data_IF_176235491649
#
_entry.id   IF_176235491649
#
_cell.length_a   1.000
_cell.length_b   1.000
_cell.length_c   1.000
_cell.angle_alpha   90.00
_cell.angle_beta   90.00
_cell.angle_gamma   90.00
#
_symmetry.space_group_name_H-M   'P 1'
#
loop_
_entity.id
_entity.type
_entity.pdbx_description
1 polymer ?
#
# COMPACT_ATOMS: atom_id res chain seq x y z
N UNK A 1 -75.16 -22.74 -34.09
CA UNK A 1 -75.03 -21.74 -32.69
C UNK A 1 -73.70 -22.41 -32.67
N UNK A 2 -72.21 -21.47 -33.21
CA UNK A 2 -71.22 -22.05 -33.26
C UNK A 2 -70.34 -21.01 -32.17
N UNK A 3 -69.70 -21.45 -31.60
CA UNK A 3 -68.91 -20.11 -30.40
C UNK A 3 -67.47 -20.26 -31.05
N UNK A 4 -67.27 -19.52 -31.68
CA UNK A 4 -65.52 -19.13 -31.97
C UNK A 4 -65.03 -18.94 -30.47
N UNK A 5 -64.26 -19.86 -30.07
CA UNK A 5 -63.60 -19.65 -28.69
C UNK A 5 -61.53 -19.01 -29.90
N UNK A 6 -61.48 -17.88 -29.61
CA UNK A 6 -60.22 -17.12 -30.04
C UNK A 6 -59.11 -17.28 -29.15
N UNK A 7 -58.19 -18.12 -29.37
CA UNK A 7 -57.35 -18.25 -28.25
C UNK A 7 -55.90 -16.87 -28.88
N UNK A 8 -55.57 -16.39 -27.61
CA UNK A 8 -54.71 -15.24 -27.45
C UNK A 8 -53.09 -15.91 -26.92
N UNK A 9 -52.39 -15.66 -28.20
CA UNK A 9 -50.93 -16.55 -27.90
C UNK A 9 -50.30 -14.98 -27.22
N UNK A 10 -49.91 -14.86 -25.76
CA UNK A 10 -48.90 -13.94 -25.27
C UNK A 10 -47.66 -14.40 -25.12
N UNK A 11 -46.68 -13.88 -26.11
CA UNK A 11 -45.36 -13.97 -26.40
C UNK A 11 -44.89 -13.09 -25.62
N UNK A 12 -44.57 -13.96 -24.67
CA UNK A 12 -43.24 -13.39 -23.31
C UNK A 12 -42.18 -12.97 -24.06
N UNK A 13 -41.32 -11.78 -24.47
CA UNK A 13 -40.10 -11.68 -24.95
C UNK A 13 -39.09 -11.34 -23.60
N UNK A 14 -38.07 -12.49 -23.14
CA UNK A 14 -37.39 -12.76 -22.67
C UNK A 14 -36.61 -12.00 -22.57
N UNK A 15 -36.35 -10.86 -22.50
CA UNK A 15 -34.76 -9.73 -21.99
C UNK A 15 -33.54 -10.17 -21.94
N UNK A 16 -33.10 -11.34 -22.46
CA UNK A 16 -31.61 -11.71 -21.49
C UNK A 16 -30.45 -10.26 -21.31
N UNK A 17 -30.46 -10.17 -20.29
CA UNK A 17 -29.78 -8.63 -19.45
C UNK A 17 -28.17 -9.33 -20.03
N UNK A 18 -27.48 -9.30 -20.57
CA UNK A 18 -26.09 -9.67 -20.42
C UNK A 18 -25.60 -8.71 -19.64
N UNK A 19 -25.39 -9.27 -18.07
CA UNK A 19 -24.62 -8.57 -17.25
C UNK A 19 -23.31 -8.63 -17.57
N UNK A 20 -22.78 -7.51 -17.91
CA UNK A 20 -21.23 -7.46 -18.13
C UNK A 20 -20.52 -7.44 -16.82
N UNK A 21 -19.65 -9.02 -16.63
CA UNK A 21 -19.14 -9.19 -15.65
C UNK A 21 -17.83 -8.77 -15.34
N UNK A 22 -17.94 -7.07 -14.11
CA UNK A 22 -16.82 -6.75 -14.21
C UNK A 22 -15.76 -7.50 -13.20
N UNK A 23 -15.00 -8.00 -14.21
CA UNK A 23 -13.52 -9.23 -13.89
C UNK A 23 -12.88 -8.48 -13.10
N UNK A 24 -13.08 -7.55 -11.61
CA UNK A 24 -12.53 -6.80 -10.42
C UNK A 24 -12.45 -8.02 -9.88
N UNK A 25 -11.33 -8.68 -9.81
CA UNK A 25 -10.73 -9.66 -8.73
C UNK A 25 -10.80 -9.21 -7.20
N UNK A 26 -12.01 -8.83 -6.63
CA UNK A 26 -11.73 -8.99 -5.39
C UNK A 26 -11.40 -9.97 -4.98
N UNK A 27 -10.06 -10.28 -4.25
CA UNK A 27 -10.05 -11.85 -3.18
C UNK A 27 -11.28 -11.68 -2.37
N UNK A 28 -12.32 -12.84 -2.22
CA UNK A 28 -12.83 -13.20 -1.47
C UNK A 28 -12.35 -12.62 -0.12
N UNK A 29 -13.28 -12.56 0.95
CA UNK A 29 -13.61 -11.58 2.05
C UNK A 29 -12.67 -11.98 3.35
N UNK A 30 -11.51 -13.02 3.34
CA UNK A 30 -10.37 -13.82 3.57
C UNK A 30 -9.57 -14.70 3.04
N UNK A 31 -9.01 -13.94 1.67
CA UNK A 31 -8.24 -14.76 0.96
C UNK A 31 -6.97 -14.69 1.69
N UNK A 32 -6.94 -13.38 2.80
CA UNK A 32 -5.38 -13.36 2.88
C UNK A 32 -5.99 -13.42 4.55
N UNK A 33 -4.82 -14.03 5.42
CA UNK A 33 -4.62 -14.14 6.86
C UNK A 33 -4.36 -12.42 7.25
N UNK A 34 -4.25 -12.52 8.57
CA UNK A 34 -3.97 -11.04 9.77
C UNK A 34 -2.16 -11.68 9.15
N UNK A 35 -1.55 -10.14 9.10
CA UNK A 35 -0.58 -9.70 8.26
C UNK A 35 0.51 -8.78 9.25
N UNK A 36 1.50 -8.94 9.54
CA UNK A 36 2.32 -8.12 9.47
C UNK A 36 3.31 -8.11 8.52
N UNK A 37 4.53 -6.68 8.43
CA UNK A 37 5.01 -6.66 6.94
C UNK A 37 5.90 -6.05 7.44
N UNK A 38 6.99 -5.70 7.01
CA UNK A 38 8.08 -4.79 7.27
C UNK A 38 8.45 -4.61 5.54
N UNK A 39 8.66 -3.38 5.20
CA UNK A 39 8.95 -3.24 3.76
C UNK A 39 10.45 -2.58 3.74
N UNK A 40 11.18 -2.89 3.11
CA UNK A 40 12.60 -2.52 3.31
C UNK A 40 12.72 -1.20 1.94
N UNK A 41 13.28 -0.01 2.41
CA UNK A 41 13.48 0.70 1.49
C UNK A 41 14.87 1.48 1.82
N UNK A 42 15.61 0.89 1.21
CA UNK A 42 17.09 1.14 0.41
C UNK A 42 17.09 2.14 -0.56
N UNK A 43 16.05 2.61 -1.22
CA UNK A 43 16.20 3.51 -2.12
C UNK A 43 16.34 3.11 -3.72
N UNK A 44 16.43 1.85 -3.89
CA UNK A 44 17.31 1.11 -4.73
C UNK A 44 17.75 1.77 -5.86
N UNK A 45 17.87 1.51 -6.97
CA UNK A 45 19.19 1.51 -8.33
C UNK A 45 18.14 2.92 -9.18
N UNK A 46 16.95 3.06 -9.30
CA UNK A 46 16.50 4.06 -9.95
C UNK A 46 15.96 4.71 -9.01
N UNK A 47 15.90 5.35 -7.99
CA UNK A 47 15.37 6.56 -6.66
C UNK A 47 13.91 6.70 -6.75
N UNK A 48 13.54 7.69 -7.66
CA UNK A 48 12.44 8.23 -8.25
C UNK A 48 11.10 6.91 -8.75
N UNK A 49 11.40 6.17 -9.51
CA UNK A 49 11.14 5.23 -9.82
C UNK A 49 10.82 3.80 -8.43
N UNK A 50 11.72 3.63 -7.73
CA UNK A 50 11.85 2.80 -6.57
C UNK A 50 10.65 3.26 -6.13
N UNK A 51 10.89 4.69 -5.97
CA UNK A 51 9.73 5.28 -4.46
C UNK A 51 8.47 5.06 -5.04
N UNK A 52 8.14 5.09 -6.34
CA UNK A 52 6.69 5.07 -6.80
C UNK A 52 6.32 3.85 -6.73
N UNK A 53 7.11 3.02 -7.25
CA UNK A 53 6.98 1.36 -7.02
C UNK A 53 6.68 0.85 -5.91
N UNK A 54 7.40 1.37 -4.63
CA UNK A 54 7.29 1.24 -3.41
C UNK A 54 5.73 1.25 -2.70
N UNK A 55 5.79 2.89 -3.10
CA UNK A 55 4.54 3.47 -2.36
C UNK A 55 3.16 2.73 -3.50
N UNK A 56 3.32 2.75 -4.23
CA UNK A 56 2.22 1.86 -5.34
C UNK A 56 2.05 0.40 -4.89
N UNK A 57 2.85 -0.28 -4.16
CA UNK A 57 2.80 -1.66 -3.66
C UNK A 57 2.21 -1.47 -2.47
N UNK A 58 2.95 -0.65 -1.71
CA UNK A 58 2.33 -0.57 -0.09
C UNK A 58 0.95 -0.27 -0.17
N UNK A 59 0.48 0.92 -0.92
CA UNK A 59 -1.03 1.22 -1.33
C UNK A 59 -2.03 -0.50 -1.54
N UNK A 60 -1.37 -1.20 -2.94
CA UNK A 60 -2.04 -1.88 -3.30
C UNK A 60 -2.41 -3.04 -2.14
N UNK A 61 -0.88 -3.45 -1.26
CA UNK A 61 -1.11 -4.66 -0.29
C UNK A 61 -2.42 -4.50 0.99
N UNK A 62 -2.40 -2.71 1.63
CA UNK A 62 -2.92 -2.27 2.44
C UNK A 62 -4.62 -2.57 1.74
N UNK A 63 -4.94 -2.58 0.66
CA UNK A 63 -6.28 -2.86 0.10
C UNK A 63 -6.72 -3.87 -0.19
N UNK A 64 -5.39 -4.69 -0.94
CA UNK A 64 -5.69 -6.17 -0.72
C UNK A 64 -5.88 -7.02 1.04
N UNK A 65 -5.12 -6.77 1.65
CA UNK A 65 -5.49 -7.31 2.79
C UNK A 65 -6.28 -6.72 3.61
N UNK A 66 -6.61 -5.74 3.38
CA UNK A 66 -7.91 -4.62 4.28
C UNK A 66 -7.04 -3.93 5.54
N UNK A 67 -7.04 -2.49 5.53
CA UNK A 67 -6.30 -1.90 7.01
C UNK A 67 -6.49 -2.46 7.87
N UNK A 68 -7.47 -3.15 8.32
CA UNK A 68 -7.47 -3.75 9.89
C UNK A 68 -6.80 -5.29 10.38
N UNK A 69 -6.78 -5.58 9.12
CA UNK A 69 -5.89 -6.83 9.24
C UNK A 69 -4.47 -6.69 8.41
N UNK A 70 -3.87 -5.93 8.43
CA UNK A 70 -2.35 -5.82 8.01
C UNK A 70 -2.01 -4.58 8.76
N UNK A 71 -0.13 -4.76 9.58
CA UNK A 71 0.38 -3.76 9.83
C UNK A 71 1.73 -3.82 9.20
N UNK A 72 1.72 -2.75 8.34
CA UNK A 72 2.81 -2.60 7.73
C UNK A 72 3.83 -1.39 8.53
N UNK A 73 5.01 -1.85 8.69
CA UNK A 73 6.57 -1.03 8.79
C UNK A 73 7.55 -0.75 7.45
N UNK A 74 7.65 0.49 7.02
CA UNK A 74 8.37 0.74 6.55
C UNK A 74 9.90 1.31 6.91
N UNK A 75 11.20 0.39 6.97
CA UNK A 75 12.05 0.42 7.33
C UNK A 75 12.91 1.16 6.11
N UNK A 76 13.21 2.51 6.56
CA UNK A 76 14.37 3.69 5.65
C UNK A 76 15.33 3.74 5.72
N UNK A 77 16.40 3.75 5.47
CA UNK A 77 17.86 3.74 5.58
C UNK A 77 18.89 4.11 3.83
N UNK A 78 20.37 4.72 4.53
CA UNK A 78 20.97 4.43 3.44
C UNK A 78 20.01 5.76 2.02
N UNK A 79 19.89 5.04 0.72
CA UNK A 79 19.39 6.36 -0.16
C UNK A 79 18.07 5.88 -0.03
N UNK A 80 17.27 5.24 0.60
CA UNK A 80 15.66 5.04 1.10
C UNK A 80 15.56 6.25 1.82
N UNK A 81 16.16 7.47 2.62
CA UNK A 81 15.79 8.80 2.96
C UNK A 81 15.39 9.28 2.11
N UNK A 82 16.61 9.71 0.76
CA UNK A 82 15.80 10.57 -0.13
C UNK A 82 14.06 10.25 -0.75
N UNK A 83 13.92 8.91 -0.06
CA UNK A 83 12.03 9.21 -0.27
C UNK A 83 11.46 10.71 0.60
N UNK A 84 11.46 11.22 1.69
CA UNK A 84 11.28 12.39 2.59
C UNK A 84 11.60 13.52 2.06
N UNK A 85 13.03 13.23 1.42
CA UNK A 85 13.71 14.40 1.41
C UNK A 85 13.25 15.28 -0.36
N UNK A 86 12.68 13.66 -1.27
CA UNK A 86 11.70 14.21 -2.34
C UNK A 86 10.45 14.56 -2.32
N UNK A 87 10.07 13.90 -1.03
CA UNK A 87 8.09 14.24 -0.49
C UNK A 87 8.24 15.90 0.21
N UNK A 88 9.69 16.60 0.39
CA UNK A 88 9.53 17.78 0.71
C UNK A 88 9.47 18.72 -0.48
N UNK A 89 9.91 18.71 -1.52
CA UNK A 89 9.75 19.35 -2.84
C UNK A 89 8.43 18.81 -3.84
N UNK A 90 7.95 17.73 -4.07
CA UNK A 90 7.23 16.98 -4.70
C UNK A 90 5.52 16.39 -3.92
N UNK A 91 5.06 17.43 -3.79
CA UNK A 91 3.53 17.52 -3.84
C UNK A 91 2.41 15.97 -3.47
N UNK A 92 3.31 15.48 -5.17
CA UNK A 92 2.52 14.40 -5.63
C UNK A 92 3.06 13.04 -4.44
N UNK A 93 4.46 13.19 -4.06
CA UNK A 93 4.98 12.38 -3.63
C UNK A 93 4.73 12.62 -2.14
N UNK A 94 4.64 13.55 -1.15
CA UNK A 94 3.96 14.16 -0.12
C UNK A 94 2.78 13.06 -0.09
N UNK A 95 1.50 13.43 -0.94
CA UNK A 95 0.52 13.18 -0.74
C UNK A 95 0.16 11.68 -0.67
N UNK A 96 0.56 10.66 -1.57
CA UNK A 96 0.76 9.70 -0.83
C UNK A 96 1.68 9.21 0.19
N UNK A 97 2.41 9.60 0.72
CA UNK A 97 2.97 9.21 2.33
C UNK A 97 1.78 9.60 3.25
N UNK A 98 1.47 10.70 2.70
CA UNK A 98 0.50 11.05 3.64
C UNK A 98 -0.98 10.23 3.68
N UNK A 99 -1.84 9.52 2.60
CA UNK A 99 -2.55 8.84 2.48
C UNK A 99 -2.24 7.36 2.83
N UNK A 100 -1.09 7.19 2.70
CA UNK A 100 -0.50 5.55 3.06
C UNK A 100 -0.78 5.81 4.57
N UNK A 101 -0.15 7.40 5.53
CA UNK A 101 -0.53 6.76 7.22
C UNK A 101 -1.63 7.03 7.76
N UNK A 102 -2.46 7.66 6.62
CA UNK A 102 -4.02 7.27 7.67
C UNK A 102 -4.54 6.00 6.78
N UNK A 103 -3.90 5.24 6.01
CA UNK A 103 -4.28 3.88 5.96
C UNK A 103 -3.56 3.08 7.21
N UNK A 104 -2.65 3.07 8.05
CA UNK A 104 -1.89 3.26 9.01
C UNK A 104 -0.30 2.70 8.64
N UNK A 105 -0.38 2.52 7.89
CA UNK A 105 1.54 2.57 7.51
C UNK A 105 2.40 3.50 8.12
N UNK A 106 3.41 2.99 8.87
CA UNK A 106 4.45 3.29 9.64
C UNK A 106 5.65 3.55 8.95
N UNK A 107 5.97 4.67 8.53
CA UNK A 107 7.33 5.15 7.76
C UNK A 107 8.67 4.79 9.18
N UNK A 108 9.64 4.25 8.85
CA UNK A 108 10.97 4.61 10.26
C UNK A 108 12.15 5.22 9.02
N UNK A 109 13.03 5.64 9.94
CA UNK A 109 14.09 6.42 9.54
C UNK A 109 15.20 5.85 10.19
N UNK A 110 16.55 5.56 9.72
CA UNK A 110 17.79 5.10 10.30
C UNK A 110 18.27 6.32 10.48
N UNK A 111 18.35 6.61 12.26
CA UNK A 111 19.54 7.57 12.85
C UNK A 111 20.77 7.48 11.82
N UNK A 112 20.97 6.26 12.42
CA UNK A 112 22.33 6.32 11.76
C UNK A 112 22.80 6.94 9.99
N UNK A 113 22.21 6.46 9.15
CA UNK A 113 22.21 7.25 7.82
C UNK A 113 22.03 8.82 8.07
N UNK A 114 21.20 9.63 8.88
CA UNK A 114 20.66 10.78 9.02
C UNK A 114 22.08 11.56 10.19
N UNK A 115 22.90 10.61 10.86
CA UNK A 115 24.05 11.43 11.09
C UNK A 115 25.39 11.43 10.79
N UNK A 116 25.75 9.90 9.54
CA UNK A 116 26.56 9.60 8.62
C UNK A 116 26.51 10.76 7.59
N UNK A 117 25.55 11.10 6.84
CA UNK A 117 25.16 11.75 5.74
C UNK A 117 24.55 13.39 6.26
N UNK A 118 24.97 13.18 7.66
CA UNK A 118 24.91 15.07 8.53
C UNK A 118 23.16 15.49 6.75
N UNK A 119 22.03 14.64 7.78
CA UNK A 119 20.46 14.76 7.39
C UNK A 119 20.28 15.52 8.66
N UNK A 120 19.32 16.68 8.61
CA UNK A 120 18.77 16.94 9.60
C UNK A 120 17.65 16.36 9.01
N UNK A 121 16.68 15.74 10.11
CA UNK A 121 15.58 15.39 10.34
C UNK A 121 14.66 16.28 9.94
N UNK A 122 14.52 17.66 10.94
CA UNK A 122 13.26 18.49 10.65
C UNK A 122 13.26 19.02 9.30
N UNK A 123 14.59 18.60 7.95
CA UNK A 123 14.49 18.77 6.82
C UNK A 123 13.55 17.72 5.79
N UNK A 124 13.22 16.53 6.63
CA UNK A 124 12.50 15.28 6.22
C UNK A 124 10.94 15.62 6.30
N UNK A 125 10.23 15.47 5.30
CA UNK A 125 8.62 15.43 4.83
C UNK A 125 7.92 14.70 5.85
N UNK A 126 7.41 14.88 6.54
CA UNK A 126 6.36 14.58 7.87
C UNK A 126 6.96 13.69 8.65
N UNK A 127 8.44 13.66 9.57
CA UNK A 127 9.48 12.80 9.42
C UNK A 127 9.41 13.28 11.20
N UNK A 128 8.73 12.77 12.31
CA UNK A 128 8.71 12.68 13.51
C UNK A 128 9.70 12.31 14.15
N UNK A 129 10.67 12.47 15.93
CA UNK A 129 11.35 11.92 15.91
C UNK A 129 10.69 10.69 16.67
N UNK A 130 9.82 9.53 16.89
CA UNK A 130 9.25 9.10 16.65
C UNK A 130 9.39 7.87 16.00
N UNK A 131 9.53 8.80 14.55
CA UNK A 131 9.65 8.04 13.28
C UNK A 131 11.62 7.50 12.95
N UNK A 132 12.21 7.75 14.06
CA UNK A 132 13.38 7.71 13.98
C UNK A 132 14.31 6.54 14.65
N UNK A 133 14.65 5.47 14.24
CA UNK A 133 15.15 4.65 14.77
C UNK A 133 17.03 4.25 14.92
N UNK A 134 17.77 4.02 15.74
CA UNK A 134 18.55 4.05 16.34
C UNK A 134 19.61 3.50 14.99
N UNK A 135 19.65 1.91 13.97
CA UNK A 135 19.71 1.67 13.04
C UNK A 135 18.74 1.01 12.04
N UNK A 136 18.32 1.59 11.09
CA UNK A 136 17.65 0.88 10.59
C UNK A 136 17.34 -0.57 9.97
N UNK A 137 18.85 -1.19 9.81
CA UNK A 137 18.87 -2.46 9.57
C UNK A 137 18.85 -3.53 10.69
N UNK A 138 19.46 -2.78 11.93
CA UNK A 138 19.10 -4.02 12.99
C UNK A 138 17.54 -3.68 12.96
N UNK A 139 16.62 -2.29 13.22
CA UNK A 139 15.39 -2.54 13.27
C UNK A 139 14.62 -3.52 12.50
N UNK A 140 15.20 -3.63 10.66
CA UNK A 140 14.21 -4.77 9.93
C UNK A 140 14.54 -6.41 10.96
N UNK A 141 15.69 -6.89 11.63
CA UNK A 141 15.92 -7.91 12.06
C UNK A 141 15.46 -7.88 13.42
N UNK A 142 14.97 -6.74 14.02
CA UNK A 142 14.08 -6.78 15.05
C UNK A 142 12.97 -7.18 15.03
N UNK A 143 12.48 -6.36 14.27
CA UNK A 143 10.33 -6.50 13.48
C UNK A 143 10.80 -7.24 13.12
N UNK A 144 11.43 -8.42 12.07
CA UNK A 144 11.40 -10.26 11.84
C UNK A 144 11.38 -11.03 12.99
N UNK A 145 12.13 -10.61 13.80
CA UNK A 145 12.08 -11.24 15.20
C UNK A 145 10.76 -11.08 15.82
N UNK A 146 10.04 -10.34 15.61
CA UNK A 146 8.66 -10.10 16.20
C UNK A 146 7.64 -10.58 14.96
N UNK A 147 7.82 -11.53 14.01
CA UNK A 147 6.63 -12.03 13.52
C UNK A 147 6.63 -11.07 11.69
N UNK A 148 7.19 -10.59 11.82
CA UNK A 148 7.33 -9.40 10.62
C UNK A 148 7.58 -9.73 8.83
N UNK A 149 6.74 -10.15 8.39
CA UNK A 149 7.51 -10.93 7.18
C UNK A 149 8.22 -9.41 6.22
N UNK A 150 9.57 -10.31 6.05
CA UNK A 150 10.00 -9.24 5.35
C UNK A 150 9.95 -8.87 3.92
N UNK A 151 9.60 -7.89 2.97
CA UNK A 151 9.43 -7.93 2.02
C UNK A 151 10.45 -6.51 1.21
N UNK A 152 11.13 -6.88 0.44
CA UNK A 152 11.99 -6.04 -0.57
C UNK A 152 11.40 -5.54 -2.24
N UNK A 153 10.46 -4.06 -2.28
CA UNK A 153 10.30 -4.28 -3.66
C UNK A 153 10.79 -3.61 -4.94
#
# INVERSE_FOLDING_TARGET
>A
MTVFRSLMIAVVLATLGVGAAHAGSEAPARYYADQKVVYHNDGGPDGATYFKRLLGNLRNHVKAVGKSHVEIRVGSHGDGVALFQSAASDKEVAARIEALKVMGVRFLVCGHTLRERKIDRDTLYGVTEDDVVPSGAAELARLQGMGFAYIHP
#
